data_IF_861851896167
#
_entry.id   IF_861851896167
#
_cell.length_a   1.000
_cell.length_b   1.000
_cell.length_c   1.000
_cell.angle_alpha   90.00
_cell.angle_beta   90.00
_cell.angle_gamma   90.00
#
_symmetry.space_group_name_H-M   'P 1'
#
loop_
_entity.id
_entity.type
_entity.pdbx_description
1 polymer ?
#
# COMPACT_ATOMS: atom_id res chain seq x y z
N UNK A 1 10.17 -2.01 -6.76
CA UNK A 1 10.90 -0.90 -6.70
C UNK A 1 10.04 -0.37 -5.76
N UNK A 2 10.98 0.40 -4.67
CA UNK A 2 10.31 1.45 -3.47
C UNK A 2 10.26 2.76 -3.84
N UNK A 3 8.71 3.08 -3.44
CA UNK A 3 8.59 4.26 -3.82
C UNK A 3 9.01 5.41 -1.88
N UNK A 4 9.79 6.45 -2.14
CA UNK A 4 10.02 7.45 -0.89
C UNK A 4 11.59 5.97 -0.84
N UNK A 5 12.14 6.39 -1.12
CA UNK A 5 13.49 5.54 -1.05
C UNK A 5 14.98 5.81 -0.55
N UNK A 6 14.25 6.94 0.76
CA UNK A 6 14.79 7.12 1.87
C UNK A 6 14.89 6.36 3.24
N UNK A 7 15.57 5.81 3.86
CA UNK A 7 15.88 4.93 4.89
C UNK A 7 16.11 5.73 5.87
N UNK A 8 16.42 7.16 6.36
CA UNK A 8 15.72 8.34 7.17
C UNK A 8 14.56 9.01 7.44
N UNK A 9 13.37 7.96 6.50
CA UNK A 9 12.41 8.83 6.81
C UNK A 9 11.66 7.49 7.79
N UNK A 10 11.25 7.61 8.58
CA UNK A 10 11.16 7.00 9.54
C UNK A 10 9.12 7.33 10.05
N UNK A 11 8.79 8.37 9.94
CA UNK A 11 7.30 9.20 10.24
C UNK A 11 6.65 9.35 9.05
N UNK A 12 5.06 9.30 9.30
CA UNK A 12 4.34 9.62 8.67
C UNK A 12 4.15 11.17 8.14
N UNK A 13 4.61 11.84 8.83
CA UNK A 13 4.79 13.62 8.74
C UNK A 13 5.99 13.63 7.62
N UNK A 14 7.17 12.91 7.71
CA UNK A 14 8.49 13.17 6.61
C UNK A 14 8.10 12.06 5.51
N UNK A 15 7.06 11.45 5.55
CA UNK A 15 7.05 10.51 4.54
C UNK A 15 5.93 11.29 3.74
N UNK A 16 4.57 12.17 3.72
CA UNK A 16 3.90 13.15 3.42
C UNK A 16 4.79 13.96 2.71
N UNK A 17 5.82 14.66 3.69
CA UNK A 17 6.44 16.20 3.10
C UNK A 17 7.04 15.04 2.28
N UNK A 18 7.94 14.09 1.74
CA UNK A 18 8.81 13.80 0.89
C UNK A 18 8.33 13.43 -0.55
N UNK A 19 6.56 13.07 -0.28
CA UNK A 19 5.49 12.84 -1.28
C UNK A 19 5.07 13.75 -2.01
N UNK A 20 4.75 15.26 -1.43
CA UNK A 20 4.50 16.35 -1.86
C UNK A 20 5.67 17.28 -2.44
N UNK A 21 6.98 17.37 -1.88
CA UNK A 21 7.78 18.01 -2.59
C UNK A 21 8.67 17.75 -3.60
N UNK A 22 8.12 16.27 -3.76
CA UNK A 22 9.44 15.62 -4.98
C UNK A 22 8.45 15.15 -6.18
N UNK A 23 7.63 15.34 -7.21
CA UNK A 23 7.08 15.04 -7.90
C UNK A 23 7.68 13.89 -8.83
N UNK A 24 9.23 13.50 -8.86
CA UNK A 24 9.00 12.18 -9.40
C UNK A 24 8.57 10.72 -8.30
N UNK A 25 7.68 11.15 -7.30
CA UNK A 25 7.00 9.89 -6.71
C UNK A 25 5.90 9.65 -6.88
N UNK A 26 5.39 10.87 -7.87
CA UNK A 26 3.48 10.74 -8.37
C UNK A 26 4.33 10.38 -9.86
N UNK A 27 4.78 10.83 -10.51
CA UNK A 27 5.53 9.83 -11.65
C UNK A 27 5.88 8.31 -11.75
N UNK A 28 6.57 7.55 -10.60
CA UNK A 28 6.72 6.89 -10.24
C UNK A 28 5.96 5.48 -9.92
N UNK A 29 4.55 5.89 -9.37
CA UNK A 29 3.74 5.70 -8.88
C UNK A 29 2.99 4.96 -10.51
N UNK A 30 2.52 6.22 -11.31
CA UNK A 30 1.85 5.88 -12.45
C UNK A 30 2.67 4.72 -13.61
N UNK A 31 3.73 5.05 -13.21
CA UNK A 31 4.84 4.18 -14.12
C UNK A 31 4.82 2.31 -13.66
N UNK A 32 4.26 1.89 -12.17
CA UNK A 32 4.17 0.70 -12.00
C UNK A 32 3.78 0.11 -12.57
N UNK A 33 4.42 -1.31 -12.40
CA UNK A 33 4.20 -2.71 -13.74
C UNK A 33 2.88 -3.05 -12.74
N UNK A 34 1.65 -3.34 -14.13
CA UNK A 34 0.15 -4.05 -13.84
C UNK A 34 0.78 -5.14 -13.17
N UNK A 35 -0.14 -5.22 -12.09
CA UNK A 35 -0.45 -7.05 -11.62
C UNK A 35 0.23 -6.64 -9.96
N UNK A 36 1.53 -5.24 -10.06
CA UNK A 36 2.10 -5.31 -9.11
C UNK A 36 1.80 -5.67 -7.73
N UNK A 37 1.77 -5.93 -6.61
CA UNK A 37 1.24 -5.45 -5.08
C UNK A 37 2.03 -4.24 -4.14
N UNK A 38 1.43 -3.23 -3.97
CA UNK A 38 1.27 -2.19 -3.98
C UNK A 38 1.12 -1.86 -2.35
N UNK A 39 2.33 -1.56 -1.47
CA UNK A 39 2.24 -1.78 -0.01
C UNK A 39 2.88 -0.18 0.80
N UNK A 40 1.43 0.34 1.24
CA UNK A 40 1.93 1.62 1.54
C UNK A 40 1.70 1.66 3.36
N UNK A 41 2.39 2.10 4.29
CA UNK A 41 2.77 1.44 5.84
C UNK A 41 2.75 3.12 6.95
N UNK A 42 2.83 4.35 5.73
CA UNK A 42 3.27 5.80 6.40
C UNK A 42 2.36 6.81 5.81
N UNK A 43 2.09 7.32 4.45
CA UNK A 43 1.75 8.39 4.10
C UNK A 43 0.58 8.21 3.73
N UNK A 44 -0.73 8.33 4.08
CA UNK A 44 -2.11 8.56 3.93
C UNK A 44 -2.16 9.37 2.09
N UNK A 45 -1.48 10.60 1.86
CA UNK A 45 -1.32 10.73 0.55
C UNK A 45 -0.76 9.86 -0.26
N UNK A 46 -0.04 9.31 -0.35
CA UNK A 46 0.71 7.89 -1.08
C UNK A 46 -0.61 7.12 -1.63
N UNK A 47 -1.35 6.89 -0.68
CA UNK A 47 -2.43 6.15 -0.61
C UNK A 47 -3.81 6.14 -1.65
N UNK A 48 -4.34 7.89 -1.25
CA UNK A 48 -5.05 8.63 -1.91
C UNK A 48 -4.51 8.68 -3.56
N UNK A 49 -3.18 9.11 -3.57
CA UNK A 49 -3.01 9.09 -4.76
C UNK A 49 -2.50 8.19 -5.44
N UNK A 50 -2.53 6.71 -4.92
CA UNK A 50 -2.90 5.21 -5.78
C UNK A 50 -4.20 5.36 -6.19
N UNK A 51 -5.55 5.72 -4.74
CA UNK A 51 -6.43 5.46 -5.57
C UNK A 51 -6.99 6.38 -6.54
N UNK A 52 -6.43 7.53 -7.04
CA UNK A 52 -6.78 8.50 -7.79
C UNK A 52 -6.57 7.87 -9.46
N UNK A 53 -5.33 7.06 -8.96
CA UNK A 53 -4.62 6.75 -10.62
C UNK A 53 -5.35 5.26 -10.52
N UNK A 54 -5.80 4.45 -9.89
CA UNK A 54 -6.84 3.61 -10.41
C UNK A 54 -7.93 3.94 -10.33
N UNK A 55 -8.75 4.55 -10.15
CA UNK A 55 -9.97 5.54 -10.78
C UNK A 55 -9.74 5.90 -12.19
N UNK A 56 -8.78 6.70 -12.55
CA UNK A 56 -8.34 7.25 -13.85
C UNK A 56 -7.64 5.74 -14.60
N UNK A 57 -7.94 4.61 -14.15
CA UNK A 57 -6.98 3.57 -14.99
C UNK A 57 -5.94 3.35 -15.68
N UNK A 58 -4.94 4.14 -14.54
CA UNK A 58 -3.45 4.29 -14.95
C UNK A 58 -2.57 3.38 -14.26
N UNK A 59 -3.02 3.01 -12.92
CA UNK A 59 -2.37 1.87 -11.99
C UNK A 59 -3.48 0.74 -11.84
N UNK A 60 -3.21 -0.37 -12.07
CA UNK A 60 -3.46 -1.52 -12.06
C UNK A 60 -2.83 -2.56 -11.05
N UNK A 61 -2.86 -2.37 -9.81
CA UNK A 61 -2.12 -3.27 -8.63
C UNK A 61 -3.16 -4.56 -8.56
N UNK A 62 -2.47 -5.51 -8.17
CA UNK A 62 -3.35 -7.19 -8.31
C UNK A 62 -3.49 -6.89 -6.62
N UNK A 63 -2.94 -6.49 -5.62
CA UNK A 63 -3.47 -5.88 -4.46
C UNK A 63 -3.17 -4.55 -3.72
N UNK A 64 -3.60 -4.01 -2.97
CA UNK A 64 -2.81 -3.18 -1.76
C UNK A 64 -3.06 -3.35 -0.85
N UNK A 65 -1.62 -3.33 -0.04
CA UNK A 65 -1.81 -3.61 1.88
C UNK A 65 -1.37 -1.91 1.98
N UNK A 66 -2.52 -1.58 2.72
CA UNK A 66 -2.91 0.13 2.70
C UNK A 66 -2.96 0.25 4.11
N UNK A 67 -1.85 0.41 4.99
CA UNK A 67 -1.96 0.63 6.61
C UNK A 67 -1.37 1.80 6.67
N UNK A 68 -1.68 3.16 6.44
CA UNK A 68 -1.03 4.50 6.33
C UNK A 68 -1.78 4.40 7.95
N UNK A 69 -0.46 5.68 8.86
CA UNK A 69 -1.79 6.09 10.48
C UNK A 69 -1.43 7.20 10.50
N UNK A 70 -2.17 8.16 11.32
CA UNK A 70 -2.40 9.06 11.00
C UNK A 70 -4.31 9.48 11.87
N UNK A 71 -4.36 10.63 12.37
CA UNK A 71 -5.82 11.22 13.14
C UNK A 71 -6.96 11.03 12.25
N UNK A 72 -6.31 12.17 10.63
CA UNK A 72 -7.75 12.54 9.68
C UNK A 72 -7.34 12.01 8.32
N UNK A 73 -6.68 12.38 8.56
CA UNK A 73 -6.47 11.62 6.37
C UNK A 73 -6.45 10.12 6.47
N UNK A 74 -5.55 9.47 7.47
CA UNK A 74 -5.63 8.13 7.20
C UNK A 74 -6.48 7.30 7.28
N UNK A 75 -7.94 7.92 8.06
CA UNK A 75 -9.44 6.77 7.76
C UNK A 75 -9.47 7.05 6.88
N UNK A 76 -9.68 8.50 6.16
CA UNK A 76 -10.02 8.99 5.35
C UNK A 76 -9.56 7.88 3.62
N UNK A 77 -8.40 7.81 3.50
CA UNK A 77 -7.72 7.18 2.68
C UNK A 77 -7.95 5.69 2.45
N UNK A 78 -7.82 4.99 3.79
CA UNK A 78 -8.33 3.75 3.92
C UNK A 78 -9.38 3.90 3.44
N UNK A 79 -11.15 4.45 3.83
CA UNK A 79 -11.87 4.24 3.27
C UNK A 79 -12.32 4.29 1.76
N UNK A 80 -11.24 5.01 1.29
CA UNK A 80 -11.38 5.39 -0.30
C UNK A 80 -10.95 3.88 -1.13
N UNK A 81 -9.77 3.33 -0.18
CA UNK A 81 -9.34 1.82 -0.54
C UNK A 81 -10.44 0.64 -0.82
N UNK A 82 -11.00 1.31 0.15
CA UNK A 82 -12.35 -0.05 0.55
C UNK A 82 -13.11 -0.13 -0.34
N UNK A 83 -13.05 1.00 -0.87
CA UNK A 83 -13.93 1.13 -2.28
C UNK A 83 -13.71 1.61 -3.45
N UNK A 84 -12.60 1.00 -3.80
CA UNK A 84 -12.10 1.09 -4.99
C UNK A 84 -11.90 0.00 -5.32
N UNK A 85 -12.62 -1.18 -5.28
CA UNK A 85 -12.94 -2.16 -5.81
C UNK A 85 -11.57 -3.49 -6.28
N UNK A 86 -10.48 -2.96 -6.14
CA UNK A 86 -9.13 -3.20 -6.22
C UNK A 86 -8.86 -4.39 -4.83
N UNK A 87 -8.55 -5.76 -4.70
CA UNK A 87 -8.39 -6.54 -4.08
C UNK A 87 -7.26 -5.67 -2.99
N UNK A 88 -7.92 -5.61 -1.72
CA UNK A 88 -7.31 -4.99 -0.93
C UNK A 88 -6.44 -5.40 0.80
N UNK A 89 -5.80 -5.09 1.83
CA UNK A 89 -5.39 -5.82 2.98
C UNK A 89 -5.49 -4.10 3.48
N UNK A 90 -6.18 -3.83 4.41
CA UNK A 90 -5.69 -2.34 5.30
C UNK A 90 -6.38 -2.96 7.09
N UNK A 91 -6.38 -1.57 7.64
CA UNK A 91 -7.21 -1.47 9.07
C UNK A 91 -7.90 -0.62 9.07
N UNK A 92 -9.11 -0.93 10.20
CA UNK A 92 -10.24 0.28 10.28
C UNK A 92 -9.68 1.43 11.02
N UNK A 93 -9.60 2.53 10.81
CA UNK A 93 -9.92 4.06 11.61
C UNK A 93 -8.13 4.36 11.70
N UNK A 94 -7.81 4.95 12.44
CA UNK A 94 -6.62 5.67 12.68
C UNK A 94 -5.07 5.03 12.76
N UNK A 95 -5.14 3.77 13.21
CA UNK A 95 -3.70 2.97 13.54
C UNK A 95 -3.80 2.27 12.40
N UNK A 96 -2.25 2.20 12.04
CA UNK A 96 -1.51 1.80 10.88
C UNK A 96 0.08 1.28 11.20
N UNK A 97 0.66 1.68 10.11
CA UNK A 97 2.34 2.03 10.47
C UNK A 97 3.13 0.52 8.84
N UNK A 98 4.31 1.37 8.85
CA UNK A 98 4.72 0.48 8.22
C UNK A 98 5.52 -1.26 8.54
N UNK A 99 4.98 -1.16 10.01
CA UNK A 99 5.25 -2.62 10.98
C UNK A 99 4.19 -3.48 10.65
N UNK A 100 3.03 -3.08 10.50
CA UNK A 100 1.65 -3.82 10.18
C UNK A 100 1.69 -3.93 8.37
N UNK A 101 1.99 -2.94 7.75
CA UNK A 101 1.83 -3.25 6.53
C UNK A 101 3.18 -4.51 6.20
N UNK A 102 4.15 -4.18 6.84
CA UNK A 102 5.23 -5.76 6.47
C UNK A 102 4.87 -7.13 7.11
N UNK A 103 4.18 -7.14 7.98
CA UNK A 103 3.51 -8.02 9.03
C UNK A 103 2.27 -8.70 7.89
N UNK A 104 1.93 -8.20 7.71
CA UNK A 104 0.46 -8.43 6.59
C UNK A 104 1.19 -9.15 5.39
N UNK A 105 2.13 -8.34 4.68
CA UNK A 105 3.04 -8.71 3.33
C UNK A 105 3.90 -10.25 3.91
N UNK A 106 4.62 -10.48 4.85
CA UNK A 106 5.13 -11.41 5.09
C UNK A 106 4.41 -12.58 5.37
N UNK A 107 3.40 -12.44 6.52
CA UNK A 107 2.16 -13.36 6.33
C UNK A 107 1.67 -13.87 5.01
N UNK A 108 1.50 -13.38 3.72
CA UNK A 108 0.99 -13.24 3.21
C UNK A 108 2.08 -13.85 2.34
N UNK A 109 3.46 -13.98 2.50
CA UNK A 109 4.07 -14.32 1.74
C UNK A 109 4.60 -16.23 2.41
N UNK A 110 4.47 -15.76 3.99
CA UNK A 110 4.83 -17.27 4.64
C UNK A 110 3.32 -18.18 3.87
N UNK A 111 2.01 -17.57 4.57
CA UNK A 111 1.20 -18.51 3.45
C UNK A 111 1.01 -19.31 2.20
N UNK A 112 2.16 -18.70 1.27
CA UNK A 112 2.09 -19.61 0.34
C UNK A 112 3.70 -19.98 0.06
N UNK A 113 4.32 -19.89 1.16
CA UNK A 113 5.78 -20.99 1.47
C UNK A 113 5.08 -22.32 2.23
N UNK A 114 4.13 -21.97 3.30
CA UNK A 114 3.79 -23.16 4.51
C UNK A 114 2.81 -24.19 3.01
N UNK A 115 2.50 -23.45 2.13
CA UNK A 115 1.41 -24.31 1.13
C UNK A 115 2.13 -25.49 0.70
N UNK A 116 2.17 -26.85 1.70
CA UNK A 116 2.44 -28.28 1.38
C UNK A 116 2.16 -28.45 -0.16
N UNK A 117 3.37 -28.93 -0.88
CA UNK A 117 3.28 -29.49 -2.44
C UNK A 117 2.46 -30.87 -2.00
N UNK A 118 1.44 -30.98 -1.53
CA UNK A 118 0.38 -32.03 -1.45
C UNK A 118 -1.16 -31.84 -2.15
N UNK A 119 -1.08 -32.49 -3.12
CA UNK A 119 -2.18 -32.65 -4.38
C UNK A 119 -3.63 -32.79 -3.84
N UNK A 120 -3.61 -32.45 -2.47
CA UNK A 120 -5.01 -32.37 -1.47
C UNK A 120 -5.56 -30.93 -1.52
N UNK A 121 -4.57 -29.66 -1.45
CA UNK A 121 -4.57 -28.28 -1.07
C UNK A 121 -5.25 -27.40 -2.38
N UNK A 122 -5.40 -27.86 -3.49
CA UNK A 122 -5.99 -27.42 -4.92
C UNK A 122 -7.42 -27.65 -4.82
N UNK A 123 -7.77 -28.31 -4.44
CA UNK A 123 -9.49 -29.29 -5.03
C UNK A 123 -10.51 -28.59 -3.93
#
# INVERSE_FOLDING_TARGET
DTLINDPHISTAAEAEREFWHHQQWQEKLEQLSPGCILVVGYAPSVLMSAGAAIEQKQLHPALIIGMPIGFSHAPAAKRRLMRSGVPFITTEGTLGGGLLAAVALNALVESLIEKPDCHCYLS
#
